data_IF_227800884082
#
_entry.id   IF_227800884082
#
_cell.length_a   1.000
_cell.length_b   1.000
_cell.length_c   1.000
_cell.angle_alpha   90.00
_cell.angle_beta   90.00
_cell.angle_gamma   90.00
#
_symmetry.space_group_name_H-M   'P 1'
#
loop_
_entity.id
_entity.type
_entity.pdbx_description
1 polymer ?
#
# COMPACT_ATOMS: atom_id res chain seq x y z
N UNK A 1 -11.32 -0.59 0.97
CA UNK A 1 -10.21 -1.72 0.74
C UNK A 1 -9.32 -0.83 2.42
N UNK A 2 -9.20 -1.21 3.83
CA UNK A 2 -8.61 -0.76 4.29
C UNK A 2 -7.63 -1.32 4.83
N UNK A 3 -7.35 -2.41 4.44
CA UNK A 3 -5.95 -2.78 4.08
C UNK A 3 -4.72 -2.44 3.62
N UNK A 4 -5.55 -2.34 2.07
CA UNK A 4 -4.30 -2.06 1.19
C UNK A 4 -4.08 -0.74 1.30
N UNK A 5 -5.10 0.41 1.36
CA UNK A 5 -4.73 1.63 1.75
C UNK A 5 -3.86 1.83 3.10
N UNK A 6 -3.86 0.95 3.75
CA UNK A 6 -2.90 1.22 4.64
C UNK A 6 -1.41 1.11 4.48
N UNK A 7 -1.34 -0.35 3.80
CA UNK A 7 0.00 -0.70 3.21
C UNK A 7 0.35 0.58 2.17
N UNK A 8 -0.54 1.14 1.31
CA UNK A 8 0.17 2.15 0.86
C UNK A 8 0.83 3.60 1.48
N UNK A 9 0.31 3.66 2.39
CA UNK A 9 0.14 4.50 3.52
C UNK A 9 1.45 4.10 4.08
N UNK A 10 1.81 2.99 4.36
CA UNK A 10 3.16 2.76 4.97
C UNK A 10 4.27 2.64 4.54
N UNK A 11 4.06 2.64 2.41
CA UNK A 11 4.83 3.00 1.86
C UNK A 11 5.12 4.13 1.54
N UNK A 12 4.37 5.30 1.93
CA UNK A 12 4.67 6.84 1.78
C UNK A 12 5.22 7.26 3.29
N UNK A 13 5.63 6.54 4.25
CA UNK A 13 6.12 6.91 5.83
C UNK A 13 4.78 7.66 6.26
N UNK A 14 3.51 6.99 6.17
CA UNK A 14 3.00 8.21 6.94
C UNK A 14 2.10 7.27 7.95
N UNK A 15 2.63 7.88 9.59
CA UNK A 15 2.29 7.23 10.74
C UNK A 15 0.59 6.95 10.77
N UNK A 16 0.23 5.97 11.73
CA UNK A 16 -1.47 5.77 12.03
C UNK A 16 -2.24 7.35 12.66
N UNK A 17 -1.40 7.80 13.11
CA UNK A 17 -1.96 9.12 13.47
C UNK A 17 -2.33 10.34 12.35
N UNK A 18 -1.69 10.28 11.26
CA UNK A 18 -1.97 10.99 10.24
C UNK A 18 -2.65 10.77 9.11
N UNK A 19 -3.53 9.42 9.37
CA UNK A 19 -4.02 9.26 8.55
C UNK A 19 -5.88 9.48 8.26
N UNK A 20 -6.20 10.12 9.39
CA UNK A 20 -7.47 10.95 8.98
C UNK A 20 -7.56 11.85 7.82
N UNK A 21 -8.84 12.03 7.93
CA UNK A 21 -9.42 12.95 6.67
C UNK A 21 -8.97 14.49 6.78
N UNK A 22 -8.49 15.19 7.77
CA UNK A 22 -8.23 15.92 8.42
C UNK A 22 -6.98 16.83 7.87
N UNK A 23 -6.15 15.16 7.67
CA UNK A 23 -4.50 15.77 7.00
C UNK A 23 -4.64 16.01 5.58
N UNK A 24 -5.74 16.06 4.86
CA UNK A 24 -5.69 15.65 3.05
C UNK A 24 -4.81 16.96 2.78
N UNK A 25 -4.77 17.97 3.57
CA UNK A 25 -3.89 19.37 2.96
C UNK A 25 -2.17 19.22 3.62
N UNK A 26 -1.80 18.46 4.46
CA UNK A 26 -0.76 18.18 4.92
C UNK A 26 -0.36 17.34 3.52
N UNK A 27 1.20 18.17 3.26
CA UNK A 27 1.43 17.37 1.94
C UNK A 27 3.03 16.69 2.78
N UNK A 28 3.28 15.49 2.06
CA UNK A 28 4.62 14.58 2.69
C UNK A 28 5.75 15.20 2.40
N UNK A 29 6.59 15.35 3.66
CA UNK A 29 7.70 15.74 3.20
C UNK A 29 8.77 15.51 2.74
N UNK A 30 9.93 16.19 1.95
CA UNK A 30 10.36 15.73 1.26
C UNK A 30 12.47 15.40 1.96
N UNK A 31 12.83 14.12 1.77
CA UNK A 31 13.52 13.53 2.29
C UNK A 31 13.49 12.58 3.47
N UNK A 32 12.08 12.41 3.70
CA UNK A 32 11.59 11.42 4.30
C UNK A 32 11.87 10.24 3.99
N UNK A 33 12.64 9.32 4.63
CA UNK A 33 13.35 7.76 3.90
C UNK A 33 11.77 6.96 4.25
N UNK A 34 11.84 6.10 2.72
CA UNK A 34 10.51 5.34 2.63
C UNK A 34 11.52 4.07 2.68
N UNK A 35 10.32 3.13 2.91
CA UNK A 35 10.91 1.37 3.00
C UNK A 35 10.99 1.32 1.15
N UNK A 36 11.80 -0.22 0.98
CA UNK A 36 11.36 -0.74 -0.17
C UNK A 36 10.23 -0.46 -1.04
N UNK A 37 9.96 0.22 -1.97
CA UNK A 37 8.24 0.02 -2.66
C UNK A 37 8.35 -1.31 -3.15
N UNK A 38 6.60 -1.48 -2.39
CA UNK A 38 6.78 -3.22 -2.68
C UNK A 38 4.84 -3.24 -3.24
N UNK A 39 4.44 -4.39 -3.94
CA UNK A 39 3.07 -4.45 -4.89
C UNK A 39 2.28 -4.63 -3.41
N UNK A 40 0.87 -3.62 -3.67
CA UNK A 40 -0.02 -3.52 -2.73
C UNK A 40 -1.25 -4.58 -3.32
N UNK A 41 -1.19 -4.26 -4.58
CA UNK A 41 -2.27 -5.05 -5.22
C UNK A 41 -1.65 -5.84 -6.37
N UNK A 42 -1.19 -7.45 -6.25
CA UNK A 42 -0.84 -8.28 -6.75
C UNK A 42 -1.81 -8.74 -8.39
N UNK A 43 -1.55 -8.99 -9.48
CA UNK A 43 -2.04 -8.98 -10.45
C UNK A 43 -2.95 -10.52 -10.23
N UNK A 44 -3.59 -10.40 -10.96
CA UNK A 44 -5.08 -11.81 -10.55
C UNK A 44 -3.70 -12.75 -11.48
N UNK A 45 -4.12 -13.66 -10.87
CA UNK A 45 -3.45 -15.21 -11.21
C UNK A 45 -4.33 -16.23 -11.22
N UNK A 46 -4.85 -16.68 -12.77
CA UNK A 46 -6.35 -17.74 -12.88
C UNK A 46 -5.82 -19.15 -12.41
N UNK A 47 -6.89 -20.31 -11.70
CA UNK A 47 -6.21 -21.00 -10.80
C UNK A 47 -5.68 -21.94 -12.08
N UNK A 48 -4.70 -22.63 -11.89
CA UNK A 48 -3.57 -23.50 -13.06
C UNK A 48 -4.16 -24.74 -12.85
N UNK A 49 -4.83 -25.01 -14.81
CA UNK A 49 -5.76 -26.45 -14.82
C UNK A 49 -4.75 -27.77 -14.06
N UNK A 50 -5.46 -28.42 -13.70
CA UNK A 50 -5.07 -29.93 -13.09
C UNK A 50 -4.43 -30.19 -14.03
N UNK A 51 -3.46 -30.79 -13.66
CA UNK A 51 -2.23 -31.79 -14.47
C UNK A 51 -3.24 -33.14 -14.86
N UNK A 52 -2.74 -33.67 -15.93
CA UNK A 52 -3.72 -34.95 -16.61
C UNK A 52 -3.81 -36.28 -15.55
N UNK A 53 -5.18 -36.77 -15.73
CA UNK A 53 -5.54 -37.47 -15.87
C UNK A 53 -6.49 -38.38 -16.75
#
# INVERSE_FOLDING_TARGET
MPESAGKILDLLGQAPNQRSFAAVGVRLTPGTALPPPTGVFPRYQPPQPPEGK
#
